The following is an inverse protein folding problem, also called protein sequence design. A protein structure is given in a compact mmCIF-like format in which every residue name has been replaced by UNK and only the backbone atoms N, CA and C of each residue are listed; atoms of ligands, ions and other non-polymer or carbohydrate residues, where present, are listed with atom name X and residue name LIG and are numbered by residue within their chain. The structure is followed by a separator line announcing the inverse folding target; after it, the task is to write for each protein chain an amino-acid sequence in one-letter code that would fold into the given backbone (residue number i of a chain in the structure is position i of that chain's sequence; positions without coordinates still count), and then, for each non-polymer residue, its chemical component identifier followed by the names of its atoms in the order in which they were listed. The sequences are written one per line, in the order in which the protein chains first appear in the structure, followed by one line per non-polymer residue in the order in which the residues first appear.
data_IF_507605134428
#
_entry.id   IF_507605134428
#
_cell.length_a   1.000
_cell.length_b   1.000
_cell.length_c   1.000
_cell.angle_alpha   90.00
_cell.angle_beta   90.00
_cell.angle_gamma   90.00
#
_symmetry.space_group_name_H-M   'P 1'
#
loop_
_entity.id
_entity.type
_entity.pdbx_description
1 polymer ?
#
# COMPACT_ATOMS: atom_id res chain seq x y z
N UNK A 1 30.96 -46.53 11.54
CA UNK A 1 29.94 -45.64 12.15
C UNK A 1 30.93 -44.70 12.86
N UNK A 2 31.16 -43.66 11.98
CA UNK A 2 32.07 -42.39 12.88
C UNK A 2 31.74 -41.91 13.71
N UNK A 3 32.60 -41.86 14.56
CA UNK A 3 32.75 -41.26 15.99
C UNK A 3 32.39 -39.52 15.82
N UNK A 4 32.66 -38.98 14.68
CA UNK A 4 32.14 -37.68 14.31
C UNK A 4 30.34 -37.73 14.61
N UNK A 5 29.36 -38.76 14.05
CA UNK A 5 28.08 -38.98 14.13
C UNK A 5 27.85 -38.96 16.11
N UNK A 6 28.89 -39.43 16.69
CA UNK A 6 28.20 -40.11 18.23
C UNK A 6 28.09 -38.95 19.22
N UNK A 7 29.84 -37.52 18.91
CA UNK A 7 29.49 -36.37 19.06
C UNK A 7 28.66 -35.23 18.92
N UNK A 8 28.25 -35.47 17.87
CA UNK A 8 26.82 -34.50 17.15
C UNK A 8 25.46 -35.29 17.89
N UNK A 9 25.40 -35.98 18.50
CA UNK A 9 24.37 -36.39 18.96
C UNK A 9 24.06 -36.28 20.53
N UNK A 10 25.52 -36.42 21.30
CA UNK A 10 25.34 -35.86 22.51
C UNK A 10 25.56 -34.84 22.86
N UNK A 11 25.89 -33.60 21.80
CA UNK A 11 25.68 -31.98 21.79
C UNK A 11 24.54 -31.49 22.13
N UNK A 12 23.87 -31.96 21.29
CA UNK A 12 22.16 -31.94 21.37
C UNK A 12 21.10 -32.14 22.57
N UNK A 13 21.69 -32.97 23.57
CA UNK A 13 21.26 -33.82 24.80
C UNK A 13 21.33 -32.64 25.62
N UNK A 14 22.28 -31.32 25.34
CA UNK A 14 22.75 -30.79 26.85
C UNK A 14 22.44 -29.18 26.66
N UNK A 15 21.50 -29.36 25.53
CA UNK A 15 21.09 -27.90 25.66
C UNK A 15 19.72 -27.55 26.90
N UNK A 16 19.86 -26.52 27.72
CA UNK A 16 19.03 -26.25 28.74
C UNK A 16 17.73 -26.22 27.83
N UNK A 17 16.65 -26.91 28.41
CA UNK A 17 15.34 -26.82 28.67
C UNK A 17 14.71 -24.90 28.78
N UNK A 18 15.80 -24.89 29.55
CA UNK A 18 15.31 -23.11 29.91
C UNK A 18 15.31 -22.23 28.76
N UNK A 19 16.02 -22.88 27.43
CA UNK A 19 15.97 -21.47 26.82
C UNK A 19 14.37 -20.91 26.05
N UNK A 20 13.05 -21.97 26.34
CA UNK A 20 12.12 -21.54 25.51
C UNK A 20 11.73 -20.31 26.77
N UNK A 21 12.01 -19.15 26.36
CA UNK A 21 11.26 -17.68 27.05
C UNK A 21 10.23 -17.75 26.03
N UNK A 22 9.35 -17.92 27.07
CA UNK A 22 7.86 -17.28 26.87
C UNK A 22 7.76 -16.39 26.19
N UNK A 23 7.77 -16.12 24.97
CA UNK A 23 7.50 -14.63 24.20
C UNK A 23 5.98 -13.99 25.08
N UNK A 24 6.17 -12.96 26.00
CA UNK A 24 5.39 -12.31 26.92
C UNK A 24 4.51 -11.49 26.06
N UNK A 25 3.16 -10.73 26.48
CA UNK A 25 2.31 -10.20 24.85
C UNK A 25 2.66 -8.90 25.14
N UNK A 26 3.80 -8.22 26.17
CA UNK A 26 4.35 -6.98 26.04
C UNK A 26 5.24 -7.01 24.98
N UNK A 27 6.41 -7.95 24.73
CA UNK A 27 7.16 -8.10 23.55
C UNK A 27 6.71 -7.87 22.31
N UNK A 28 5.57 -8.59 22.34
CA UNK A 28 4.86 -8.84 20.84
C UNK A 28 3.92 -7.07 20.72
N UNK A 29 3.25 -6.54 21.63
CA UNK A 29 3.22 -5.23 21.37
C UNK A 29 4.21 -4.20 21.14
N UNK A 30 4.95 -4.23 21.71
CA UNK A 30 6.27 -3.54 21.55
C UNK A 30 7.07 -4.09 20.65
N UNK A 31 6.67 -5.03 19.95
CA UNK A 31 7.42 -5.43 18.09
C UNK A 31 6.78 -4.87 17.38
N UNK A 32 5.32 -5.39 17.70
CA UNK A 32 4.09 -4.64 16.91
C UNK A 32 4.01 -3.18 16.40
N UNK A 33 4.70 -2.18 17.93
CA UNK A 33 4.71 -1.05 17.60
C UNK A 33 5.76 -0.36 17.17
N UNK A 34 7.20 -1.22 17.13
CA UNK A 34 8.27 -0.96 16.35
C UNK A 34 8.35 -0.93 14.80
N UNK A 35 7.36 -1.81 14.42
CA UNK A 35 7.21 -2.24 12.96
C UNK A 35 6.30 -1.16 12.90
N UNK A 36 5.20 -0.95 13.10
CA UNK A 36 4.01 0.50 12.73
C UNK A 36 5.15 1.78 12.46
N UNK A 37 5.77 2.34 13.81
CA UNK A 37 6.60 3.50 13.76
C UNK A 37 7.54 3.17 12.86
N UNK A 38 7.80 2.10 12.15
CA UNK A 38 9.40 1.98 11.30
C UNK A 38 8.45 2.01 9.60
N UNK A 39 7.51 1.70 9.77
CA UNK A 39 6.09 1.62 8.54
C UNK A 39 6.15 3.04 8.16
N UNK A 40 5.72 4.04 9.60
CA UNK A 40 5.57 5.48 9.36
C UNK A 40 6.84 6.14 9.17
N UNK A 41 7.86 5.88 9.30
CA UNK A 41 9.32 6.69 8.76
C UNK A 41 9.47 6.21 7.07
N UNK A 42 8.10 5.52 6.00
CA UNK A 42 8.16 5.21 5.11
C UNK A 42 8.13 6.76 4.09
N UNK A 43 9.10 6.97 3.53
CA UNK A 43 8.71 8.46 2.28
C UNK A 43 8.24 7.72 1.07
N UNK A 44 7.64 7.88 0.04
CA UNK A 44 7.81 8.16 -1.04
C UNK A 44 8.85 8.09 -2.24
N UNK A 45 9.09 6.93 -2.67
CA UNK A 45 10.73 6.95 -3.52
C UNK A 45 10.02 7.36 -4.40
N UNK A 46 11.20 8.19 -5.16
CA UNK A 46 10.97 8.38 -6.88
C UNK A 46 10.35 7.38 -7.64
N UNK A 47 9.34 7.99 -8.53
CA UNK A 47 8.26 7.62 -9.35
C UNK A 47 7.63 8.65 -11.00
N UNK A 48 7.82 7.87 -12.14
CA UNK A 48 7.58 8.36 -13.00
C UNK A 48 6.68 7.56 -13.78
N UNK A 49 4.53 7.73 -13.30
CA UNK A 49 3.87 6.57 -13.60
C UNK A 49 2.99 7.06 -14.79
N UNK A 50 2.75 6.62 -15.66
CA UNK A 50 2.13 7.48 -16.52
C UNK A 50 0.35 6.58 -16.64
N UNK A 51 -0.59 7.56 -16.73
CA UNK A 51 -1.54 6.62 -16.69
C UNK A 51 -2.57 6.88 -18.15
N UNK A 52 -3.94 6.21 -17.97
CA UNK A 52 -4.39 5.38 -19.09
C UNK A 52 -4.74 6.52 -19.97
N UNK A 53 -4.73 7.92 -19.68
CA UNK A 53 -5.16 8.98 -20.44
C UNK A 53 -3.87 9.76 -20.83
N UNK A 54 -2.49 9.16 -20.25
CA UNK A 54 -0.99 9.58 -20.75
C UNK A 54 -0.57 11.06 -20.38
N UNK A 55 -1.36 11.35 -19.32
CA UNK A 55 -0.75 12.26 -18.20
C UNK A 55 0.25 11.21 -17.42
N UNK A 56 1.72 12.25 -17.38
CA UNK A 56 2.66 11.33 -16.15
C UNK A 56 2.49 11.97 -14.86
N UNK A 57 2.71 11.06 -14.05
CA UNK A 57 2.55 11.46 -12.76
C UNK A 57 3.87 11.36 -12.08
N UNK A 58 4.30 12.04 -10.96
CA UNK A 58 5.69 11.97 -10.58
C UNK A 58 5.70 12.17 -9.03
N UNK A 59 6.75 11.81 -8.09
CA UNK A 59 6.71 12.53 -7.02
C UNK A 59 6.90 13.94 -6.91
N UNK A 60 8.00 14.52 -7.97
CA UNK A 60 7.55 15.88 -7.98
C UNK A 60 6.36 16.38 -8.63
N UNK A 61 5.72 15.73 -9.02
CA UNK A 61 4.25 16.46 -9.37
C UNK A 61 2.77 16.36 -7.96
N UNK A 62 3.65 15.62 -7.15
CA UNK A 62 2.31 15.53 -6.16
C UNK A 62 2.96 16.37 -4.89
N UNK A 63 3.88 16.88 -5.11
CA UNK A 63 4.58 17.54 -4.23
C UNK A 63 3.12 18.49 -3.95
N UNK A 64 3.62 19.08 -2.15
CA UNK A 64 2.67 19.87 -2.07
C UNK A 64 1.08 19.55 -1.86
N UNK A 65 0.58 18.10 -1.86
CA UNK A 65 -0.35 17.63 -2.09
C UNK A 65 -0.29 16.30 -1.21
N UNK A 66 -1.76 16.18 -0.43
CA UNK A 66 -1.66 14.27 0.32
C UNK A 66 -1.56 13.32 -1.07
N UNK A 67 -0.76 12.57 -1.23
CA UNK A 67 -0.56 11.10 -2.33
C UNK A 67 -1.69 10.36 -1.48
N UNK A 68 -2.84 9.67 -1.97
CA UNK A 68 -3.46 8.58 -1.85
C UNK A 68 -3.14 7.90 -3.00
N UNK A 69 -2.32 6.40 -2.94
CA UNK A 69 -2.09 5.47 -3.78
C UNK A 69 -2.83 4.33 -3.61
N UNK A 70 -4.03 3.79 -4.14
CA UNK A 70 -5.05 2.69 -4.25
C UNK A 70 -4.48 1.53 -5.10
N UNK A 71 -4.49 0.31 -4.40
CA UNK A 71 -4.33 -0.44 -4.96
C UNK A 71 -5.73 -1.63 -5.28
N UNK A 72 -6.00 -1.70 -6.43
CA UNK A 72 -7.29 -2.20 -6.92
C UNK A 72 -6.94 -3.33 -8.29
N UNK A 73 -8.25 -3.84 -8.48
CA UNK A 73 -8.63 -4.72 -9.53
C UNK A 73 -10.02 -4.45 -10.18
N UNK A 74 -10.59 -4.63 -11.67
CA UNK A 74 -11.66 -4.72 -11.75
C UNK A 74 -12.13 -6.28 -11.32
N UNK A 75 -11.71 -7.21 -11.19
CA UNK A 75 -12.21 -8.70 -10.63
C UNK A 75 -12.40 -8.56 -9.08
N UNK A 76 -12.39 -7.34 -8.33
CA UNK A 76 -11.90 -7.34 -6.56
C UNK A 76 -13.34 -6.65 -6.48
N UNK A 77 -14.08 -7.48 -5.77
CA UNK A 77 -15.70 -7.09 -5.43
C UNK A 77 -15.16 -5.98 -4.33
N UNK A 78 -14.47 -6.10 -3.08
CA UNK A 78 -14.36 -4.92 -2.19
C UNK A 78 -13.41 -3.64 -2.84
N UNK A 79 -12.49 -3.86 -3.71
CA UNK A 79 -12.28 -2.92 -4.85
C UNK A 79 -13.40 -1.99 -5.36
N UNK A 80 -15.09 -2.71 -6.14
CA UNK A 80 -15.55 -1.70 -6.72
C UNK A 80 -16.31 -0.83 -5.66
N UNK A 81 -16.13 -1.48 -4.20
CA UNK A 81 -17.19 -0.58 -3.56
C UNK A 81 -16.44 0.42 -3.45
N UNK A 82 -15.54 0.72 -2.72
CA UNK A 82 -14.76 2.17 -2.61
C UNK A 82 -14.56 2.94 -3.45
N UNK A 83 -14.51 2.77 -4.87
CA UNK A 83 -14.63 3.39 -5.80
C UNK A 83 -15.40 4.91 -5.45
N UNK A 84 -16.75 4.93 -5.20
CA UNK A 84 -17.64 6.04 -5.17
C UNK A 84 -16.87 6.99 -3.86
N UNK A 85 -16.32 6.37 -3.14
CA UNK A 85 -15.67 7.24 -1.94
C UNK A 85 -14.23 8.28 -2.58
N UNK A 86 -14.06 7.34 -3.24
CA UNK A 86 -12.70 7.93 -3.64
C UNK A 86 -13.33 9.06 -4.80
N UNK A 87 -14.23 9.07 -6.02
CA UNK A 87 -14.99 9.19 -6.76
C UNK A 87 -15.29 11.08 -5.55
N UNK A 88 -15.98 10.85 -4.93
CA UNK A 88 -16.49 11.93 -4.22
C UNK A 88 -15.50 12.58 -3.38
N UNK A 89 -14.44 12.03 -2.91
CA UNK A 89 -13.60 12.73 -2.57
C UNK A 89 -12.45 13.21 -2.81
N UNK A 90 -12.03 13.17 -3.76
CA UNK A 90 -11.16 13.76 -5.48
C UNK A 90 -12.60 15.16 -5.76
N UNK A 91 -13.20 15.09 -6.11
CA UNK A 91 -14.25 15.89 -7.21
C UNK A 91 -14.52 16.84 -5.42
N UNK A 92 -14.08 16.90 -4.23
CA UNK A 92 -14.41 18.04 -3.33
C UNK A 92 -12.81 18.31 -3.11
N UNK A 93 -11.72 17.60 -3.13
CA UNK A 93 -10.59 17.71 -2.58
C UNK A 93 -9.51 17.77 -3.27
N UNK A 94 -9.39 17.99 -4.95
CA UNK A 94 -8.49 17.86 -6.11
C UNK A 94 -7.23 19.03 -6.02
N UNK A 95 -7.83 20.08 -5.33
CA UNK A 95 -7.10 21.01 -4.84
C UNK A 95 -5.75 20.45 -4.09
N UNK A 96 -5.79 20.09 -3.14
CA UNK A 96 -5.04 19.44 -1.58
C UNK A 96 -4.80 17.95 -1.99
N UNK A 97 -5.44 16.56 -2.87
CA UNK A 97 -5.32 15.86 -3.25
C UNK A 97 -4.69 15.10 -4.45
N UNK A 98 -3.97 14.29 -4.86
CA UNK A 98 -3.58 13.53 -5.59
C UNK A 98 -4.08 12.20 -5.63
N UNK A 99 -5.05 11.29 -6.31
CA UNK A 99 -5.44 9.73 -5.89
C UNK A 99 -4.34 9.61 -7.19
N UNK A 100 -3.93 8.08 -7.23
CA UNK A 100 -3.22 7.55 -8.20
C UNK A 100 -4.30 5.97 -7.67
N UNK A 101 -5.20 5.61 -8.91
CA UNK A 101 -5.56 4.12 -9.00
C UNK A 101 -4.17 3.34 -9.47
N UNK A 102 -3.91 2.30 -9.25
CA UNK A 102 -3.14 1.49 -9.74
C UNK A 102 -3.74 0.48 -9.89
N UNK A 103 -4.01 -0.21 -11.03
CA UNK A 103 -4.83 -1.48 -11.32
C UNK A 103 -3.65 -2.68 -11.55
N UNK A 104 -3.47 -3.53 -10.55
CA UNK A 104 -2.86 -4.36 -10.25
C UNK A 104 -3.39 -5.76 -10.69
N UNK A 105 -3.73 -5.45 -12.31
CA UNK A 105 -3.80 -6.63 -13.15
C UNK A 105 -3.34 -6.49 -14.37
N UNK A 106 -3.04 -7.45 -15.76
CA UNK A 106 -2.65 -7.84 -16.63
C UNK A 106 -3.65 -7.54 -17.43
N UNK A 107 -4.19 -5.68 -17.60
CA UNK A 107 -5.51 -5.91 -18.34
C UNK A 107 -5.22 -5.31 -19.55
N UNK A 108 -6.54 -5.17 -20.76
CA UNK A 108 -6.43 -4.39 -21.77
C UNK A 108 -6.54 -2.48 -21.59
N UNK A 109 -5.56 -1.59 -22.13
CA UNK A 109 -6.00 -0.31 -21.69
C UNK A 109 -7.49 -0.01 -21.59
N UNK A 110 -8.00 -0.52 -23.08
CA UNK A 110 -9.37 -0.03 -23.60
C UNK A 110 -10.80 -0.54 -22.70
N UNK A 111 -10.28 -2.14 -22.03
CA UNK A 111 -11.17 -2.55 -21.01
C UNK A 111 -10.82 -1.91 -19.92
N UNK A 112 -9.80 -1.08 -19.48
CA UNK A 112 -9.60 -0.62 -18.15
C UNK A 112 -10.77 0.61 -18.17
N UNK A 113 -10.94 1.30 -19.61
CA UNK A 113 -10.79 2.42 -20.07
C UNK A 113 -12.84 2.58 -19.64
N UNK A 114 -12.99 1.66 -20.39
CA UNK A 114 -14.66 1.22 -20.81
C UNK A 114 -15.51 1.03 -19.47
N UNK A 115 -14.23 0.70 -17.90
CA UNK A 115 -14.96 -0.12 -16.96
C UNK A 115 -15.17 1.07 -15.93
N UNK A 116 -13.58 2.11 -16.37
CA UNK A 116 -13.95 2.98 -14.92
C UNK A 116 -14.49 4.25 -16.27
N UNK A 117 -14.95 4.51 -17.20
CA UNK A 117 -16.19 5.36 -17.28
C UNK A 117 -17.22 4.62 -16.80
N UNK A 118 -17.66 3.84 -17.00
CA UNK A 118 -18.75 2.90 -16.15
C UNK A 118 -19.03 3.62 -14.88
N UNK A 119 -18.13 3.08 -14.68
CA UNK A 119 -18.03 3.35 -12.80
C UNK A 119 -17.96 4.93 -12.54
N UNK A 120 -17.71 6.29 -13.61
CA UNK A 120 -17.37 7.87 -13.17
C UNK A 120 -15.88 7.94 -12.30
N UNK A 121 -15.53 7.22 -13.03
CA UNK A 121 -13.69 7.33 -12.29
C UNK A 121 -13.23 8.64 -12.71
N UNK A 122 -13.04 9.46 -11.82
CA UNK A 122 -12.56 10.80 -11.87
C UNK A 122 -10.95 11.02 -11.90
N UNK A 123 -10.51 10.26 -11.13
CA UNK A 123 -8.66 10.19 -10.66
C UNK A 123 -8.14 9.60 -11.29
N UNK A 124 -6.93 9.76 -11.98
CA UNK A 124 -5.89 8.97 -12.34
C UNK A 124 -5.75 7.43 -12.47
N UNK A 125 -5.72 6.48 -13.47
CA UNK A 125 -5.66 5.11 -13.20
C UNK A 125 -4.22 4.95 -13.72
N UNK A 126 -3.59 3.66 -13.42
CA UNK A 126 -2.17 3.40 -13.90
C UNK A 126 -2.51 1.66 -14.00
N UNK A 127 -2.12 1.31 -15.35
CA UNK A 127 -2.02 0.10 -15.35
C UNK A 127 -0.84 -0.49 -14.92
N UNK A 128 -0.57 -1.92 -14.61
CA UNK A 128 0.53 -2.66 -14.20
C UNK A 128 0.81 -3.44 -16.00
N UNK A 129 1.63 -2.23 -16.26
CA UNK A 129 2.66 -2.88 -17.42
C UNK A 129 3.66 -2.83 -17.27
N UNK A 130 4.63 -2.93 -18.31
CA UNK A 130 6.38 -3.19 -18.14
C UNK A 130 6.95 -1.86 -17.57
N UNK A 131 6.64 -0.87 -18.25
CA UNK A 131 7.19 0.51 -17.81
C UNK A 131 6.56 0.83 -15.96
N UNK A 132 5.01 1.09 -15.72
CA UNK A 132 4.55 1.43 -14.82
C UNK A 132 4.40 0.46 -13.57
N UNK A 133 4.70 -0.90 -13.62
CA UNK A 133 4.45 -2.26 -12.53
C UNK A 133 5.65 -2.20 -12.04
N UNK A 134 6.99 -2.05 -12.31
CA UNK A 134 8.24 -2.37 -11.59
C UNK A 134 8.34 -1.39 -10.51
N UNK A 135 7.25 -0.26 -10.71
CA UNK A 135 7.34 1.39 -10.06
C UNK A 135 6.26 1.11 -8.94
N UNK A 136 5.31 0.22 -9.07
CA UNK A 136 4.61 -0.33 -7.76
C UNK A 136 4.93 -0.28 -6.52
N UNK A 137 6.25 -0.97 -6.48
CA UNK A 137 6.77 -1.53 -5.11
C UNK A 137 7.30 -0.33 -4.57
N UNK A 138 7.05 1.27 -4.74
CA UNK A 138 7.96 2.05 -4.89
C UNK A 138 6.95 2.83 -3.57
N UNK A 139 5.53 2.42 -3.46
CA UNK A 139 4.40 2.81 -3.03
C UNK A 139 4.26 1.37 -1.16
N UNK A 140 5.12 0.54 -1.36
CA UNK A 140 4.75 -0.33 -0.27
C UNK A 140 4.89 -2.06 -0.80
N UNK A 141 4.39 -2.81 0.23
CA UNK A 141 3.98 -4.24 -0.52
C UNK A 141 2.57 -4.02 -0.22
N UNK A 142 2.18 -4.82 -1.41
CA UNK A 142 0.57 -5.71 -1.63
C UNK A 142 0.37 -6.88 -1.50
N UNK A 143 0.34 -6.74 0.10
CA UNK A 143 -0.40 -8.36 1.16
C UNK A 143 -2.05 -8.61 0.48
N UNK A 144 -2.70 -7.98 -0.09
CA UNK A 144 -4.33 -8.16 -0.59
C UNK A 144 -4.69 -7.10 -0.88
N UNK A 145 -5.98 -6.46 -1.97
CA UNK A 145 -6.53 -5.83 -2.48
C UNK A 145 -7.98 -5.82 -1.87
N UNK A 146 -8.69 -4.56 -1.94
CA UNK A 146 -8.14 -3.40 -2.21
C UNK A 146 -7.03 -3.16 -0.95
N UNK A 147 -5.88 -2.32 -1.40
CA UNK A 147 -4.83 -1.34 -0.29
C UNK A 147 -4.80 -0.30 -0.72
N UNK A 148 -4.68 1.06 0.61
CA UNK A 148 -4.26 2.06 0.09
C UNK A 148 -3.49 2.61 1.21
N UNK A 149 -2.52 3.27 0.63
CA UNK A 149 -1.50 3.96 1.02
C UNK A 149 -1.56 5.51 0.93
N UNK A 150 -1.93 6.09 2.35
CA UNK A 150 -1.32 7.43 2.18
C UNK A 150 0.04 8.57 3.02
N UNK A 151 0.10 9.20 2.10
CA UNK A 151 1.30 10.23 2.07
C UNK A 151 0.58 11.61 2.21
N UNK A 152 1.75 12.22 3.68
CA UNK A 152 1.55 13.82 3.15
C UNK A 152 1.75 14.65 2.26
N UNK A 153 1.33 15.63 2.40
CA UNK A 153 2.11 16.92 1.42
C UNK A 153 3.68 16.53 1.04
N UNK A 154 4.71 16.34 2.42
CA UNK A 154 6.60 16.04 2.55
C UNK A 154 6.88 14.85 2.13
N UNK A 155 5.85 14.14 1.42
CA UNK A 155 5.84 12.52 0.83
C UNK A 155 6.01 11.48 2.02
N UNK A 156 5.44 11.94 3.15
CA UNK A 156 5.78 10.65 4.66
C UNK A 156 4.24 10.24 4.60
N UNK A 157 4.75 8.84 4.74
CA UNK A 157 3.32 8.05 5.24
C UNK A 157 2.63 8.01 6.53
N UNK A 158 1.50 8.55 6.61
CA UNK A 158 0.90 9.32 7.49
C UNK A 158 -0.35 8.26 7.61
N UNK A 159 -0.63 7.20 6.20
CA UNK A 159 -1.70 5.50 6.52
C UNK A 159 -1.54 5.07 6.18
N UNK A 160 -2.05 3.75 6.08
CA UNK A 160 -1.94 2.34 5.05
C UNK A 160 -3.42 1.54 5.85
N UNK A 161 -4.51 1.43 4.56
CA UNK A 161 -5.44 0.71 4.74
C UNK A 161 -5.26 -0.53 4.03
N UNK A 162 -5.81 -1.83 4.60
CA UNK A 162 -6.12 -2.77 3.71
C UNK A 162 -7.62 -3.37 3.88
N UNK A 163 -8.33 -3.50 2.89
CA UNK A 163 -9.86 -3.85 2.34
C UNK A 163 -10.19 -2.11 2.34
N UNK A 164 -11.40 -2.79 2.13
CA UNK A 164 -12.32 -1.15 1.63
C UNK A 164 -12.11 0.13 2.70
N UNK A 165 -12.15 0.80 1.85
CA UNK A 165 -11.90 2.41 2.70
C UNK A 165 -13.12 3.40 2.24
N UNK A 166 -13.73 3.78 3.05
CA UNK A 166 -15.15 4.70 3.49
C UNK A 166 -14.32 6.90 2.97
N UNK A 167 -15.29 7.15 2.74
CA UNK A 167 -15.17 8.46 2.57
C UNK A 167 -14.27 9.48 4.25
N UNK A 168 -15.42 8.52 4.98
CA UNK A 168 -15.39 9.04 6.22
C UNK A 168 -13.82 8.85 6.86
N UNK A 169 -12.81 8.05 6.63
CA UNK A 169 -11.68 7.58 6.79
C UNK A 169 -10.59 8.16 6.06
N UNK A 170 -11.04 8.64 4.75
CA UNK A 170 -10.38 9.74 4.44
C UNK A 170 -10.10 11.22 4.41
N UNK A 171 -11.42 11.41 5.02
CA UNK A 171 -11.75 12.53 5.56
C UNK A 171 -10.92 12.87 6.85
N UNK A 172 -10.80 12.36 7.48
CA UNK A 172 -10.44 12.19 8.75
C UNK A 172 -9.04 11.99 9.23
N UNK A 173 -8.75 10.82 7.82
CA UNK A 173 -6.77 10.69 7.80
C UNK A 173 -6.28 11.97 7.66
N UNK A 174 -6.56 12.47 6.52
CA UNK A 174 -6.47 14.02 5.15
C UNK A 174 -6.50 15.51 5.78
N UNK A 175 -7.87 15.67 6.10
CA UNK A 175 -8.24 16.74 6.80
C UNK A 175 -8.32 17.31 7.58
N UNK A 176 -8.62 16.10 9.34
CA UNK A 176 -8.21 16.15 10.42
C UNK A 176 -7.03 16.69 10.57
N UNK A 177 -5.88 16.42 10.04
CA UNK A 177 -4.75 17.58 10.50
C UNK A 177 -4.15 18.33 9.63
N UNK A 178 -3.52 19.10 10.64
CA UNK A 178 -3.56 20.91 10.39
C UNK A 178 -1.80 20.84 9.74
#
# INVERSE_FOLDING_TARGET
MNLMKKILIILCLFLPLSAVQAITVSEIVDSASSLWQQQKSQKVTKFSLTDTKGNVHTDESTKGKYLVVNFWATWCPPCLKEIPAFVEFYDNHADKVQILGLDYEQADKTAISEFTDTFMVNYPIVLFDDKNGPQFSNFGEIIGMPTTYIYNPKGELVDFHMGEIDIQTLEKTILSKP
#
